data_IF_500354094742
#
_entry.id   IF_500354094742
#
_cell.length_a   1.000
_cell.length_b   1.000
_cell.length_c   1.000
_cell.angle_alpha   90.00
_cell.angle_beta   90.00
_cell.angle_gamma   90.00
#
_symmetry.space_group_name_H-M   'P 1'
#
loop_
_entity.id
_entity.type
_entity.pdbx_description
1 polymer ?
#
# COMPACT_ATOMS: atom_id res chain seq x y z
N UNK A 1 -13.01 14.33 0.32
CA UNK A 1 -14.11 14.36 0.40
C UNK A 1 -14.72 15.66 0.64
N UNK A 2 -15.81 15.91 0.42
CA UNK A 2 -16.99 17.19 -0.62
C UNK A 2 -16.29 18.61 0.45
N UNK A 3 -15.87 17.96 1.73
CA UNK A 3 -15.86 19.69 2.67
C UNK A 3 -14.34 19.55 3.18
N UNK A 4 -13.45 18.81 2.90
CA UNK A 4 -11.72 19.23 3.22
C UNK A 4 -11.04 19.99 1.85
N UNK A 5 -11.29 19.48 0.60
CA UNK A 5 -10.19 20.09 -0.17
C UNK A 5 -10.74 21.06 -1.33
N UNK A 6 -10.51 21.94 -0.99
CA UNK A 6 -10.50 23.32 -2.09
C UNK A 6 -9.72 23.02 -3.17
N UNK A 7 -9.95 23.10 -4.43
CA UNK A 7 -8.95 23.29 -5.51
C UNK A 7 -8.26 24.46 -5.20
N UNK A 8 -7.48 24.62 -5.12
CA UNK A 8 -6.42 25.77 -5.64
C UNK A 8 -6.36 26.62 -6.51
N UNK A 9 -6.16 28.24 -6.11
CA UNK A 9 -6.00 28.79 -7.61
C UNK A 9 -5.48 28.73 -8.99
N UNK A 10 -4.63 27.78 -8.46
CA UNK A 10 -3.29 27.59 -9.97
C UNK A 10 -3.56 26.13 -9.96
N UNK A 11 -3.95 25.46 -9.76
CA UNK A 11 -5.00 24.27 -10.76
C UNK A 11 -5.32 24.29 -11.85
N UNK A 12 -4.98 24.14 -12.93
CA UNK A 12 -5.12 24.85 -14.16
C UNK A 12 -6.74 23.56 -14.80
N UNK A 13 -6.66 22.12 -14.65
CA UNK A 13 -7.55 20.86 -14.42
C UNK A 13 -7.62 19.81 -13.64
N UNK A 14 -8.89 19.88 -12.87
CA UNK A 14 -9.01 19.17 -11.90
C UNK A 14 -10.00 18.40 -12.10
N UNK A 15 -10.83 16.97 -11.50
CA UNK A 15 -11.35 15.76 -11.61
C UNK A 15 -11.50 15.84 -9.72
N UNK A 16 -13.09 15.44 -9.40
CA UNK A 16 -13.53 15.16 -8.89
C UNK A 16 -13.86 13.47 -8.63
N UNK A 17 -13.34 12.98 -7.31
CA UNK A 17 -13.93 11.56 -7.10
C UNK A 17 -14.87 11.18 -6.27
N UNK A 18 -16.02 10.23 -6.37
CA UNK A 18 -16.40 10.63 -5.03
C UNK A 18 -15.50 9.26 -3.89
N UNK A 19 -15.03 8.10 -4.88
CA UNK A 19 -14.79 7.37 -3.91
C UNK A 19 -13.07 7.43 -3.44
N UNK A 20 -12.81 7.63 -2.48
CA UNK A 20 -11.16 7.20 -1.84
C UNK A 20 -10.31 6.91 -3.08
N UNK A 21 -10.65 5.16 -3.07
CA UNK A 21 -9.89 4.13 -3.67
C UNK A 21 -9.71 4.30 -5.33
N UNK A 22 -10.56 5.02 -6.06
CA UNK A 22 -10.41 5.33 -7.41
C UNK A 22 -9.32 6.78 -7.94
N UNK A 23 -9.29 8.13 -6.35
CA UNK A 23 -8.90 8.57 -6.48
C UNK A 23 -7.39 8.36 -5.82
N UNK A 24 -6.48 7.47 -5.39
CA UNK A 24 -5.77 6.99 -4.88
C UNK A 24 -5.02 6.32 -6.35
N UNK A 25 -5.73 5.26 -7.02
CA UNK A 25 -5.03 4.86 -8.26
C UNK A 25 -4.90 5.29 -9.27
N UNK A 26 -5.45 6.70 -9.21
CA UNK A 26 -5.47 7.92 -10.37
C UNK A 26 -4.14 8.66 -9.95
N UNK A 27 -4.00 9.21 -8.96
CA UNK A 27 -2.96 10.09 -8.45
C UNK A 27 -1.80 9.00 -8.60
N UNK A 28 -1.58 7.47 -8.37
CA UNK A 28 -0.36 6.57 -8.29
C UNK A 28 0.15 6.06 -9.93
N UNK A 29 -0.96 6.04 -10.60
CA UNK A 29 -1.25 5.06 -12.15
C UNK A 29 0.28 5.65 -12.98
N UNK A 30 0.22 7.42 -13.25
CA UNK A 30 0.74 7.94 -14.34
C UNK A 30 1.84 8.09 -13.87
N UNK A 31 2.48 8.45 -12.39
CA UNK A 31 3.29 8.82 -11.77
C UNK A 31 4.50 8.32 -12.31
N UNK A 32 5.75 8.94 -12.68
CA UNK A 32 7.24 8.50 -13.00
C UNK A 32 8.18 8.43 -11.86
N UNK A 33 7.59 9.27 -11.12
CA UNK A 33 8.51 9.40 -9.87
C UNK A 33 7.66 10.07 -8.83
N UNK A 34 7.80 9.31 -7.54
CA UNK A 34 6.96 10.14 -6.20
C UNK A 34 7.72 10.47 -5.26
N UNK A 35 7.57 12.59 -5.29
CA UNK A 35 7.97 13.06 -4.03
C UNK A 35 7.37 13.39 -2.72
N UNK A 36 7.73 12.89 -1.61
CA UNK A 36 7.04 12.85 -0.53
C UNK A 36 7.35 13.95 0.42
N UNK A 37 6.75 14.76 0.84
CA UNK A 37 7.11 15.57 1.86
C UNK A 37 6.52 15.37 3.36
N UNK A 38 6.83 15.92 4.42
CA UNK A 38 6.48 15.73 5.52
C UNK A 38 4.81 15.81 5.56
N UNK A 39 4.19 15.34 6.34
CA UNK A 39 2.83 14.83 6.43
C UNK A 39 2.40 14.40 7.42
N UNK A 40 0.73 14.24 8.03
CA UNK A 40 0.15 13.19 8.76
C UNK A 40 -0.03 11.80 7.94
N UNK A 41 -1.01 11.52 8.32
CA UNK A 41 -1.47 10.04 8.27
C UNK A 41 -1.90 9.94 6.53
N UNK A 42 -2.43 10.53 5.79
CA UNK A 42 -2.67 10.56 4.46
C UNK A 42 -1.54 10.75 4.31
N UNK A 43 -0.33 11.72 4.39
CA UNK A 43 1.18 11.66 3.32
C UNK A 43 1.85 9.87 3.90
N UNK A 44 1.93 9.28 5.03
CA UNK A 44 2.36 8.10 5.09
C UNK A 44 1.51 6.71 4.69
N UNK A 45 0.26 6.81 4.20
CA UNK A 45 -0.46 6.14 3.56
C UNK A 45 -0.46 6.00 2.28
N UNK A 46 -0.36 6.86 1.57
CA UNK A 46 0.45 7.26 0.11
C UNK A 46 1.66 6.61 0.04
N UNK A 47 2.48 6.65 0.87
CA UNK A 47 3.76 6.61 0.65
C UNK A 47 4.20 5.42 0.57
N UNK A 48 3.59 4.64 2.03
CA UNK A 48 3.63 3.02 2.33
C UNK A 48 2.75 2.02 1.30
N UNK A 49 1.83 2.82 0.67
CA UNK A 49 0.79 2.53 -0.46
C UNK A 49 1.63 2.00 -1.75
N UNK A 50 2.43 3.38 -2.52
CA UNK A 50 3.28 3.38 -3.19
C UNK A 50 4.39 2.05 -3.14
N UNK A 51 4.76 2.16 -2.05
CA UNK A 51 6.15 1.49 -1.44
C UNK A 51 5.60 0.13 -1.74
N UNK A 52 4.61 -0.90 -1.51
CA UNK A 52 4.16 -1.98 -1.23
C UNK A 52 3.85 -2.02 -2.68
N UNK A 53 3.30 -1.30 -3.54
CA UNK A 53 3.01 -1.66 -5.15
C UNK A 53 4.07 -1.77 -5.50
N UNK A 54 5.19 -0.99 -5.49
CA UNK A 54 6.35 -1.24 -6.15
C UNK A 54 7.33 -2.45 -5.78
N UNK A 55 6.68 -3.17 -4.61
CA UNK A 55 7.28 -4.38 -3.80
C UNK A 55 6.67 -5.72 -4.54
N UNK A 56 5.43 -5.70 -4.83
CA UNK A 56 4.65 -6.38 -5.24
C UNK A 56 4.86 -6.70 -6.96
N UNK A 57 5.69 -5.52 -7.31
CA UNK A 57 5.73 -5.44 -8.49
C UNK A 57 4.27 -5.33 -9.30
N UNK A 58 3.13 -5.00 -8.69
CA UNK A 58 2.39 -4.22 -9.18
C UNK A 58 2.23 -2.93 -10.16
N UNK A 59 3.28 -2.14 -9.93
CA UNK A 59 3.74 -0.82 -10.23
C UNK A 59 5.54 -0.56 -10.73
N UNK A 60 5.55 -0.24 -11.89
CA UNK A 60 7.19 -0.30 -12.10
C UNK A 60 8.13 0.52 -11.11
N UNK A 61 9.38 0.36 -10.69
CA UNK A 61 10.28 0.63 -9.82
C UNK A 61 10.53 2.35 -10.30
N UNK A 62 9.80 2.90 -9.21
CA UNK A 62 9.82 4.74 -9.62
C UNK A 62 10.29 5.15 -8.56
N UNK A 63 11.32 6.13 -8.87
CA UNK A 63 11.93 6.80 -7.56
C UNK A 63 11.13 7.33 -6.51
N UNK A 64 11.26 6.86 -5.34
CA UNK A 64 10.57 7.57 -4.52
C UNK A 64 11.75 8.34 -3.72
N UNK A 65 11.27 9.72 -3.43
CA UNK A 65 11.91 10.80 -3.07
C UNK A 65 11.32 11.18 -2.00
N UNK A 66 12.42 10.99 -0.59
CA UNK A 66 11.80 12.04 0.32
C UNK A 66 12.42 13.25 0.81
N UNK A 67 11.37 14.40 0.91
CA UNK A 67 12.04 15.36 1.21
C UNK A 67 11.80 15.71 2.19
N UNK A 68 12.99 16.54 3.25
CA UNK A 68 13.47 16.47 4.82
C UNK A 68 13.37 15.20 5.58
N UNK A 69 15.08 15.72 6.01
CA UNK A 69 15.19 14.21 6.46
C UNK A 69 15.04 14.41 7.95
N UNK A 70 14.71 15.59 8.51
CA UNK A 70 14.55 15.42 9.94
C UNK A 70 13.17 14.56 10.61
N UNK A 71 12.20 14.69 9.43
CA UNK A 71 11.19 13.94 9.34
C UNK A 71 11.14 13.00 8.98
N UNK A 72 11.76 12.17 7.64
CA UNK A 72 11.72 10.92 7.42
C UNK A 72 12.94 9.72 7.80
N UNK A 73 14.31 10.45 8.08
CA UNK A 73 15.15 9.71 9.07
C UNK A 73 14.52 8.73 10.36
N UNK A 74 13.53 9.74 11.16
CA UNK A 74 13.02 8.72 12.47
C UNK A 74 12.26 8.09 11.65
N UNK A 75 11.48 7.82 10.57
CA UNK A 75 10.98 6.56 9.86
C UNK A 75 11.76 5.43 9.10
N UNK A 76 12.40 6.07 8.71
CA UNK A 76 13.64 4.99 8.22
C UNK A 76 14.17 4.21 9.25
N UNK A 77 14.78 4.80 10.29
CA UNK A 77 15.38 3.87 11.28
C UNK A 77 14.19 3.71 11.87
N UNK A 78 13.01 3.17 12.34
CA UNK A 78 12.53 2.33 13.10
C UNK A 78 11.54 1.60 12.09
N UNK A 79 11.53 1.67 10.69
CA UNK A 79 11.77 0.48 9.32
C UNK A 79 13.12 -0.87 9.89
N UNK A 80 13.91 0.05 9.21
CA UNK A 80 15.32 -1.04 9.89
C UNK A 80 15.21 -1.57 10.71
N UNK A 81 15.34 -1.04 11.90
CA UNK A 81 15.38 -1.51 13.49
C UNK A 81 14.11 -2.74 13.72
N UNK A 82 13.03 -2.20 13.25
CA UNK A 82 11.72 -3.27 13.66
C UNK A 82 11.02 -4.29 12.55
N UNK A 83 11.18 -3.58 11.16
CA UNK A 83 10.91 -4.16 9.96
C UNK A 83 12.22 -5.26 9.47
N UNK A 84 12.62 -4.43 9.33
CA UNK A 84 14.17 -5.56 8.97
C UNK A 84 15.09 -6.28 10.03
N UNK A 85 15.21 -5.91 11.04
CA UNK A 85 16.14 -6.67 12.09
C UNK A 85 15.81 -7.24 12.86
N UNK A 86 14.72 -6.98 13.81
CA UNK A 86 13.88 -7.60 14.31
C UNK A 86 12.82 -8.96 13.52
N UNK A 87 11.84 -8.14 13.08
CA UNK A 87 10.96 -9.24 12.63
C UNK A 87 11.51 -9.89 10.72
N UNK A 88 12.68 -9.12 10.28
CA UNK A 88 12.25 -9.65 9.06
C UNK A 88 11.30 -9.76 7.96
N UNK A 89 10.30 -8.40 7.96
CA UNK A 89 9.18 -8.15 7.16
C UNK A 89 9.47 -7.23 5.62
N UNK A 90 10.78 -6.65 6.07
CA UNK A 90 11.08 -5.77 4.96
C UNK A 90 12.52 -5.92 4.90
N UNK A 91 13.03 -5.81 3.17
CA UNK A 91 13.94 -6.13 2.52
C UNK A 91 15.06 -4.58 2.98
N UNK A 92 16.02 -4.74 3.49
CA UNK A 92 17.15 -4.00 2.95
C UNK A 92 17.25 -3.04 1.98
N UNK A 93 17.57 -3.59 0.68
CA UNK A 93 17.74 -3.10 -0.17
C UNK A 93 16.07 -2.07 -0.98
N UNK A 94 14.97 -2.67 -0.56
CA UNK A 94 14.06 -1.82 -0.45
C UNK A 94 14.06 -0.39 -0.01
N UNK A 95 14.58 -0.46 1.38
CA UNK A 95 14.50 0.85 2.15
C UNK A 95 16.05 1.76 1.71
N UNK A 96 17.29 1.11 1.26
CA UNK A 96 17.98 2.04 0.38
C UNK A 96 17.40 2.64 -0.82
N UNK A 97 16.93 1.91 -1.53
CA UNK A 97 15.95 2.63 -2.98
C UNK A 97 15.79 3.58 -3.05
N UNK A 98 15.55 4.36 -1.64
CA UNK A 98 14.55 5.50 -1.63
C UNK A 98 15.88 6.30 -0.94
N UNK A 99 15.38 7.88 -1.56
CA UNK A 99 16.21 8.69 -1.81
C UNK A 99 15.79 10.17 -0.70
N UNK A 100 16.45 10.71 0.37
CA UNK A 100 15.85 11.56 1.14
C UNK A 100 16.79 12.63 0.75
N UNK A 101 16.66 14.22 0.61
CA UNK A 101 16.58 15.15 0.10
C UNK A 101 16.12 15.78 0.72
N UNK A 102 16.76 17.29 0.99
CA UNK A 102 16.86 18.57 1.63
C UNK A 102 16.26 19.75 0.24
N UNK A 103 16.84 19.76 -0.46
CA UNK A 103 16.36 20.70 -1.42
C UNK A 103 15.23 20.70 -3.08
N UNK A 104 14.73 21.37 -3.44
CA UNK A 104 14.59 21.12 -4.53
C UNK A 104 15.28 20.54 -5.81
N UNK A 105 16.52 21.01 -5.73
CA UNK A 105 17.65 20.85 -6.74
C UNK A 105 17.81 19.26 -6.57
N UNK A 106 18.26 18.86 -5.12
CA UNK A 106 18.32 17.49 -5.25
C UNK A 106 16.81 16.64 -5.73
N UNK A 107 16.14 16.97 -5.56
CA UNK A 107 14.87 16.09 -5.52
C UNK A 107 14.81 16.28 -7.30
N UNK A 108 14.94 17.35 -7.72
CA UNK A 108 14.77 17.67 -9.30
C UNK A 108 16.13 16.76 -10.13
N UNK A 109 17.28 16.20 -9.54
CA UNK A 109 18.29 15.52 -10.11
C UNK A 109 17.87 14.17 -10.16
N UNK A 110 17.12 14.03 -8.67
CA UNK A 110 16.51 12.32 -8.82
C UNK A 110 15.31 12.17 -10.04
N UNK A 111 14.54 13.32 -9.81
CA UNK A 111 13.51 13.24 -11.35
C UNK A 111 13.96 12.81 -12.47
N UNK A 112 14.71 13.73 -12.66
CA UNK A 112 15.64 13.89 -14.31
C UNK A 112 16.13 12.73 -14.54
N UNK A 113 16.60 11.60 -14.08
CA UNK A 113 17.37 9.95 -14.09
C UNK A 113 15.96 8.71 -14.45
N UNK A 114 14.61 9.55 -13.72
CA UNK A 114 13.34 8.69 -13.69
C UNK A 114 13.10 8.36 -14.85
N UNK A 115 13.30 7.21 -15.87
CA UNK A 115 12.79 6.63 -16.76
C UNK A 115 11.26 7.12 -17.54
N UNK A 116 10.87 7.52 -18.60
CA UNK A 116 9.35 7.28 -18.59
C UNK A 116 8.88 6.08 -18.74
N UNK A 117 7.63 6.45 -18.01
CA UNK A 117 6.86 5.08 -18.53
C UNK A 117 6.10 4.65 -20.07
N UNK A 118 6.46 3.72 -20.52
CA UNK A 118 5.60 3.34 -21.33
C UNK A 118 3.76 3.21 -20.86
N UNK A 119 3.00 3.61 -21.92
CA UNK A 119 1.74 3.76 -21.33
C UNK A 119 1.23 2.37 -20.24
N UNK A 120 0.37 2.28 -19.76
CA UNK A 120 0.48 0.79 -18.87
C UNK A 120 -0.25 0.00 -20.07
N UNK A 121 -0.94 0.29 -20.65
CA UNK A 121 -1.49 -0.21 -22.04
C UNK A 121 -0.30 -0.95 -22.96
N UNK A 122 0.72 -0.59 -22.62
CA UNK A 122 1.87 -0.94 -24.55
C UNK A 122 3.00 -1.55 -23.59
N UNK A 123 2.66 -1.61 -21.86
CA UNK A 123 4.03 -2.87 -21.23
C UNK A 123 3.27 -3.97 -20.87
N UNK A 124 1.63 -4.03 -21.70
CA UNK A 124 1.25 -5.56 -21.40
C UNK A 124 0.75 -6.64 -22.65
N UNK A 125 1.26 -5.96 -23.51
CA UNK A 125 1.09 -6.14 -25.13
C UNK A 125 0.94 -8.48 -24.65
N UNK A 126 2.08 -8.80 -24.02
CA UNK A 126 2.19 -9.68 -23.58
C UNK A 126 1.67 -10.72 -22.01
N UNK A 127 0.89 -9.79 -21.50
CA UNK A 127 0.36 -10.29 -20.29
C UNK A 127 -0.69 -10.88 -20.80
N UNK A 128 -1.02 -12.07 -20.49
CA UNK A 128 -2.60 -12.87 -20.08
C UNK A 128 -3.54 -11.59 -19.15
N UNK A 129 -3.85 -10.96 -18.31
CA UNK A 129 -4.63 -10.11 -17.91
C UNK A 129 -4.46 -8.41 -18.94
N UNK A 130 -4.23 -8.73 -19.53
CA UNK A 130 -4.04 -7.30 -21.11
C UNK A 130 -4.78 -8.31 -22.48
N UNK A 131 -4.86 -9.23 -22.81
CA UNK A 131 -5.85 -9.52 -23.13
C UNK A 131 -7.52 -9.02 -22.97
N UNK A 132 -7.13 -7.55 -23.74
CA UNK A 132 -8.74 -7.01 -23.58
C UNK A 132 -8.73 -5.29 -22.68
N UNK A 133 -9.26 -4.70 -23.50
CA UNK A 133 -8.65 -3.23 -23.41
C UNK A 133 -9.19 -2.96 -21.88
N UNK A 134 -8.96 -1.56 -22.03
CA UNK A 134 -9.24 -1.20 -20.31
C UNK A 134 -10.30 -0.96 -20.19
N UNK A 135 -11.77 -1.38 -20.61
CA UNK A 135 -12.83 -1.49 -20.15
C UNK A 135 -13.10 -3.01 -19.64
N UNK A 136 -12.45 -4.17 -20.44
CA UNK A 136 -12.77 -5.68 -19.81
C UNK A 136 -11.71 -5.37 -18.20
N UNK A 137 -10.56 -4.54 -18.00
CA UNK A 137 -10.26 -4.61 -16.73
C UNK A 137 -11.50 -3.82 -15.28
N UNK A 138 -11.65 -2.83 -16.20
CA UNK A 138 -12.79 -2.00 -15.13
C UNK A 138 -13.94 -2.71 -14.70
N UNK A 139 -14.04 -3.61 -15.42
CA UNK A 139 -15.40 -4.59 -15.33
C UNK A 139 -14.88 -5.98 -14.75
N UNK A 140 -14.03 -6.53 -14.48
CA UNK A 140 -13.23 -7.65 -13.91
C UNK A 140 -13.01 -6.39 -12.47
N UNK A 141 -12.73 -5.44 -12.28
CA UNK A 141 -12.25 -5.07 -10.87
C UNK A 141 -14.04 -5.06 -10.27
N UNK A 142 -14.53 -4.48 -11.10
CA UNK A 142 -16.38 -4.36 -10.86
C UNK A 142 -16.66 -6.01 -10.03
N UNK A 143 -16.93 -7.03 -10.90
CA UNK A 143 -16.65 -8.16 -10.74
C UNK A 143 -16.07 -8.75 -9.06
N UNK A 144 -14.93 -8.39 -8.94
CA UNK A 144 -14.27 -9.09 -7.79
C UNK A 144 -14.90 -7.96 -6.53
N UNK A 145 -15.20 -6.84 -7.00
CA UNK A 145 -15.84 -5.67 -5.62
C UNK A 145 -17.35 -6.38 -5.12
N UNK A 146 -18.28 -7.05 -6.47
CA UNK A 146 -19.56 -7.59 -6.52
C UNK A 146 -19.56 -8.88 -5.55
N UNK A 147 -18.98 -9.67 -6.04
CA UNK A 147 -18.42 -10.88 -5.36
C UNK A 147 -17.95 -10.48 -3.82
N UNK A 148 -16.89 -9.86 -3.37
CA UNK A 148 -16.71 -9.23 -2.27
C UNK A 148 -17.59 -8.85 -1.01
N UNK A 149 -18.46 -7.98 -1.75
CA UNK A 149 -19.45 -7.60 -1.00
C UNK A 149 -20.54 -8.62 -0.63
N UNK A 150 -21.05 -9.37 -1.76
CA UNK A 150 -21.95 -10.81 -1.32
C UNK A 150 -21.50 -11.83 -0.76
N UNK A 151 -20.29 -11.83 -0.41
CA UNK A 151 -19.37 -12.56 0.37
C UNK A 151 -19.43 -12.14 2.05
N UNK A 152 -19.25 -10.88 2.01
CA UNK A 152 -19.00 -10.01 3.26
C UNK A 152 -20.59 -10.16 3.78
N UNK A 153 -21.99 -10.05 2.94
CA UNK A 153 -22.88 -9.80 3.36
C UNK A 153 -23.54 -11.18 4.75
N UNK A 154 -22.90 -12.09 4.42
CA UNK A 154 -22.98 -13.04 4.99
C UNK A 154 -22.40 -13.03 6.61
N UNK A 155 -21.61 -12.10 6.81
CA UNK A 155 -20.40 -12.05 7.96
C UNK A 155 -21.65 -11.04 8.97
N UNK A 156 -20.96 -11.60 10.07
CA UNK A 156 -21.21 -10.90 11.32
C UNK A 156 -20.75 -10.43 12.62
N UNK A 157 -20.82 -9.68 13.20
CA UNK A 157 -19.64 -9.40 14.41
C UNK A 157 -17.94 -9.43 14.10
N UNK A 158 -17.62 -8.86 12.87
CA UNK A 158 -16.33 -8.97 11.90
C UNK A 158 -15.52 -8.15 12.85
N UNK A 159 -14.17 -9.27 13.25
CA UNK A 159 -13.16 -8.16 13.66
C UNK A 159 -11.06 -8.37 12.58
N UNK A 160 -11.17 -7.83 12.07
CA UNK A 160 -9.90 -7.71 11.12
C UNK A 160 -9.13 -7.74 11.93
N UNK A 161 -7.99 -8.59 12.10
CA UNK A 161 -6.68 -8.82 12.16
C UNK A 161 -5.41 -9.06 11.00
N UNK A 162 -4.37 -7.95 11.45
CA UNK A 162 -3.72 -7.68 10.37
C UNK A 162 -2.47 -7.87 11.34
N UNK A 163 -1.01 -8.15 10.26
CA UNK A 163 -0.21 -8.12 10.77
C UNK A 163 0.93 -9.24 9.45
N UNK A 164 2.28 -9.32 9.90
CA UNK A 164 3.48 -9.33 9.24
C UNK A 164 2.94 -11.27 8.96
N UNK A 165 3.42 -11.67 7.55
CA UNK A 165 3.78 -13.02 7.15
C UNK A 165 4.88 -13.66 7.75
N UNK A 166 6.00 -12.62 8.03
CA UNK A 166 7.59 -13.32 7.80
C UNK A 166 7.69 -13.32 10.03
N UNK A 167 6.58 -13.69 10.34
CA UNK A 167 7.04 -13.98 11.80
C UNK A 167 6.63 -15.73 11.83
N UNK A 168 7.53 -15.97 13.16
CA UNK A 168 7.85 -17.39 13.21
C UNK A 168 6.58 -17.82 14.24
N UNK A 169 6.33 -19.19 14.57
CA UNK A 169 5.37 -19.68 15.62
C UNK A 169 5.97 -19.60 16.82
N UNK A 170 7.10 -19.53 17.03
CA UNK A 170 7.74 -19.34 18.67
C UNK A 170 7.72 -17.99 19.06
N UNK A 171 6.97 -17.23 17.94
CA UNK A 171 7.59 -15.62 18.44
C UNK A 171 6.44 -15.41 19.42
N UNK A 172 6.40 -14.48 20.54
CA UNK A 172 5.47 -14.08 21.50
C UNK A 172 4.62 -12.92 20.89
N UNK A 173 4.49 -12.19 19.53
CA UNK A 173 3.23 -12.20 19.24
C UNK A 173 2.65 -13.02 18.25
N UNK A 174 3.24 -14.23 17.57
CA UNK A 174 1.87 -15.55 17.34
C UNK A 174 1.52 -15.68 18.15
N UNK A 175 1.71 -16.33 19.05
CA UNK A 175 1.32 -16.83 20.82
C UNK A 175 -0.15 -15.43 20.96
N UNK A 176 0.13 -14.42 20.70
CA UNK A 176 -1.08 -13.29 21.13
C UNK A 176 -1.79 -13.32 20.53
N UNK A 177 -1.45 -12.96 18.50
CA UNK A 177 -2.61 -13.48 17.81
C UNK A 177 -3.16 -14.54 17.99
N UNK A 178 -2.83 -16.04 18.19
CA UNK A 178 -3.63 -17.36 18.64
C UNK A 178 -4.64 -16.66 19.59
N UNK A 179 -4.14 -15.90 20.89
CA UNK A 179 -5.07 -16.50 21.54
C UNK A 179 -6.27 -15.13 21.52
N UNK A 180 -5.76 -14.02 20.24
CA UNK A 180 -6.83 -12.93 20.21
C UNK A 180 -7.63 -13.72 19.29
N UNK A 181 -7.42 -14.78 18.35
CA UNK A 181 -8.56 -15.12 17.60
C UNK A 181 -9.21 -16.33 18.41
N UNK A 182 -8.82 -17.13 19.32
CA UNK A 182 -9.28 -18.10 20.45
C UNK A 182 -10.61 -17.07 21.40
N UNK A 183 -10.22 -16.08 21.71
CA UNK A 183 -10.66 -15.42 22.55
C UNK A 183 -12.04 -14.61 22.05
N UNK A 184 -12.15 -14.23 20.58
CA UNK A 184 -12.93 -13.57 19.66
C UNK A 184 -14.16 -14.96 19.19
N UNK A 185 -13.12 -15.93 18.85
CA UNK A 185 -14.25 -17.43 18.73
C UNK A 185 -15.13 -17.49 19.84
N UNK A 186 -14.89 -17.79 21.21
CA UNK A 186 -14.93 -17.87 22.48
C UNK A 186 -16.37 -16.76 22.67
N UNK A 187 -16.18 -15.33 21.93
CA UNK A 187 -17.50 -14.47 21.76
C UNK A 187 -17.93 -14.57 20.67
N UNK A 188 -18.45 -15.11 20.02
CA UNK A 188 -18.77 -15.42 18.55
C UNK A 188 -18.84 -13.95 17.67
N UNK A 189 -17.68 -13.80 17.49
CA UNK A 189 -16.81 -12.93 16.19
C UNK A 189 -16.29 -13.55 15.61
N UNK A 190 -16.09 -13.26 14.23
CA UNK A 190 -15.92 -13.81 13.33
C UNK A 190 -14.71 -12.58 12.70
N UNK A 191 -13.29 -13.74 12.56
CA UNK A 191 -11.71 -13.10 12.57
C UNK A 191 -12.06 -13.07 10.65
N UNK A 192 -12.04 -12.15 10.85
CA UNK A 192 -11.21 -11.70 8.88
C UNK A 192 -9.94 -11.57 9.02
N UNK A 193 -9.41 -12.42 8.30
CA UNK A 193 -7.73 -12.05 7.85
C UNK A 193 -7.13 -11.85 6.13
N UNK A 194 -6.09 -11.83 5.45
CA UNK A 194 -5.79 -11.74 4.48
C UNK A 194 -5.33 -13.25 4.19
N UNK A 195 -5.63 -14.13 5.04
CA UNK A 195 -5.25 -15.71 4.96
C UNK A 195 -3.86 -16.20 4.57
N UNK A 196 -3.04 -15.18 4.76
CA UNK A 196 -1.74 -15.39 4.72
C UNK A 196 -0.99 -16.20 5.92
N UNK A 197 0.42 -16.73 5.94
CA UNK A 197 0.99 -17.31 7.35
C UNK A 197 1.26 -16.27 8.16
N UNK A 198 1.52 -16.54 8.93
CA UNK A 198 2.28 -15.66 10.41
C UNK A 198 1.52 -15.06 11.36
N UNK A 199 1.15 -14.07 11.39
CA UNK A 199 0.01 -13.35 12.33
C UNK A 199 -0.94 -13.66 12.17
N UNK A 200 -1.56 -13.74 10.36
CA UNK A 200 -2.85 -14.37 10.11
C UNK A 200 -3.31 -15.57 10.42
N UNK A 201 -2.42 -16.92 10.10
CA UNK A 201 -2.52 -17.64 10.52
C UNK A 201 -3.20 -18.35 11.98
N UNK A 202 -2.16 -17.18 12.93
CA UNK A 202 -2.37 -17.78 14.50
C UNK A 202 -3.71 -17.01 14.59
N UNK A 203 -4.33 -16.40 14.22
CA UNK A 203 -5.49 -15.70 14.70
C UNK A 203 -6.74 -16.59 13.85
N UNK A 204 -6.57 -17.22 12.71
CA UNK A 204 -7.39 -18.16 12.46
C UNK A 204 -7.40 -19.00 13.13
N UNK A 205 -6.11 -19.82 13.19
CA UNK A 205 -5.93 -21.13 14.35
C UNK A 205 -6.52 -21.18 15.24
N UNK A 206 -6.45 -19.93 16.13
CA UNK A 206 -7.34 -19.52 17.53
C UNK A 206 -8.41 -19.45 17.96
#
# INVERSE_FOLDING_TARGET
>A
LPREQRVNQYVKKSIAFYYFFSRKVMLTSPANAFVFFPGGFGTLDEFFEVVDHIELKQMPNSPIILVGKEFWQPVINFLRQKSVDEINSVSVKEIDSWQIVETAAEAFMCIKNAQDRPNVCELNSLSPHCQGGLDWRIFRIMAELVEGFEFLTKIKNDVTVLGTKSIRQDSPYYQAAYEVGKILAQNKFTTITGGGPGVMEAANKG
#
